data_IF_288137751833
#
_entry.id   IF_288137751833
#
_cell.length_a   1.000
_cell.length_b   1.000
_cell.length_c   1.000
_cell.angle_alpha   90.00
_cell.angle_beta   90.00
_cell.angle_gamma   90.00
#
_symmetry.space_group_name_H-M   'P 1'
#
loop_
_entity.id
_entity.type
_entity.pdbx_description
1 polymer ?
#
# COMPACT_ATOMS: atom_id res chain seq x y z
N UNK A 1 6.46 28.31 3.35
CA UNK A 1 7.28 28.30 2.33
C UNK A 1 6.07 27.56 1.45
N UNK A 2 5.77 27.84 0.16
CA UNK A 2 4.99 27.38 -0.88
C UNK A 2 5.56 26.96 -2.11
N UNK A 3 5.46 25.85 -2.85
CA UNK A 3 6.09 25.46 -3.65
C UNK A 3 5.02 25.10 -4.64
N UNK A 4 5.57 26.21 -5.94
CA UNK A 4 4.35 26.06 -7.32
C UNK A 4 5.20 25.10 -8.09
N UNK A 5 4.64 24.27 -9.03
CA UNK A 5 5.56 23.55 -10.01
C UNK A 5 4.84 24.38 -11.19
N UNK A 6 6.05 25.02 -12.06
CA UNK A 6 5.57 24.88 -13.96
C UNK A 6 6.45 24.27 -14.87
N UNK A 7 5.55 23.48 -15.48
CA UNK A 7 6.11 22.64 -16.44
C UNK A 7 6.72 23.47 -17.68
N UNK A 8 8.19 23.44 -17.87
CA UNK A 8 8.65 23.59 -19.08
C UNK A 8 9.31 22.99 -20.06
N UNK A 9 8.61 22.35 -21.32
CA UNK A 9 8.98 21.41 -22.20
C UNK A 9 10.09 20.62 -22.60
N UNK A 10 11.32 21.39 -22.42
CA UNK A 10 12.58 20.85 -23.31
C UNK A 10 13.72 21.19 -22.38
N UNK A 11 13.87 21.18 -20.90
CA UNK A 11 14.49 21.43 -20.02
C UNK A 11 14.68 20.93 -18.74
N UNK A 12 14.00 19.87 -18.18
CA UNK A 12 13.97 19.62 -16.38
C UNK A 12 12.91 20.25 -15.63
N UNK A 13 13.06 20.00 -14.46
CA UNK A 13 12.50 20.30 -13.57
C UNK A 13 13.35 21.54 -12.63
N UNK A 14 12.30 23.07 -12.59
CA UNK A 14 13.69 24.30 -12.09
C UNK A 14 12.50 24.20 -10.58
N UNK A 15 13.09 24.33 -9.84
CA UNK A 15 12.81 25.17 -8.43
C UNK A 15 13.15 26.29 -7.54
N UNK A 16 12.04 27.10 -7.37
CA UNK A 16 12.64 27.95 -6.45
C UNK A 16 12.38 27.74 -5.33
N UNK A 17 12.96 28.94 -4.21
CA UNK A 17 12.74 28.81 -2.81
C UNK A 17 12.58 30.46 -2.48
N UNK A 18 11.59 30.31 -1.55
CA UNK A 18 11.35 31.86 -0.73
C UNK A 18 11.29 31.47 1.09
N UNK A 19 12.36 32.45 1.53
CA UNK A 19 12.19 32.59 3.09
C UNK A 19 10.76 33.56 3.82
N UNK A 20 10.70 33.16 4.76
CA UNK A 20 9.80 34.01 5.37
C UNK A 20 10.42 35.17 6.11
N UNK A 21 10.26 36.12 5.63
CA UNK A 21 10.37 37.39 6.01
C UNK A 21 8.93 37.70 6.96
N UNK A 22 8.96 38.61 8.16
CA UNK A 22 7.38 38.70 8.57
C UNK A 22 6.89 39.83 8.37
N UNK A 23 5.37 39.33 9.05
CA UNK A 23 4.35 40.93 8.76
C UNK A 23 3.56 40.84 7.28
N UNK A 24 2.56 40.68 7.76
CA UNK A 24 1.31 41.58 6.85
C UNK A 24 0.24 40.81 6.12
N UNK A 25 -0.79 40.78 7.01
CA UNK A 25 -2.21 40.17 6.79
C UNK A 25 -2.59 40.18 4.77
N UNK A 26 -3.38 39.34 5.02
CA UNK A 26 -4.83 39.64 4.16
C UNK A 26 -6.00 38.72 4.50
N UNK A 27 -7.29 39.58 4.09
CA UNK A 27 -8.89 39.57 4.54
C UNK A 27 -9.67 38.60 3.90
N UNK A 28 -11.08 38.49 5.06
CA UNK A 28 -11.76 38.01 4.68
C UNK A 28 -13.09 37.94 3.97
N UNK A 29 -14.25 37.58 3.97
CA UNK A 29 -15.30 37.61 2.51
C UNK A 29 -16.53 36.69 2.95
N UNK A 30 -17.87 36.77 3.05
CA UNK A 30 -18.99 36.17 3.87
C UNK A 30 -20.14 35.87 3.62
N UNK A 31 -21.06 35.02 4.36
CA UNK A 31 -22.28 34.86 3.39
C UNK A 31 -23.52 34.63 4.84
N UNK A 32 -24.71 35.32 5.03
CA UNK A 32 -25.66 35.05 5.87
C UNK A 32 -26.58 33.61 6.12
N UNK A 33 -27.13 33.82 7.40
CA UNK A 33 -28.16 32.80 7.46
C UNK A 33 -28.88 33.61 8.53
N UNK A 34 -30.62 32.82 7.98
CA UNK A 34 -31.69 34.23 8.35
C UNK A 34 -32.46 33.97 9.90
N UNK A 35 -31.96 33.88 10.23
CA UNK A 35 -33.15 34.69 11.48
C UNK A 35 -32.24 36.16 12.21
N UNK A 36 -31.31 36.26 11.43
CA UNK A 36 -30.88 38.45 11.79
C UNK A 36 -29.85 38.34 10.49
N UNK A 37 -29.80 39.50 10.42
CA UNK A 37 -29.69 40.37 9.61
C UNK A 37 -27.74 40.54 9.31
N UNK A 38 -26.88 39.39 9.56
CA UNK A 38 -25.54 39.37 9.39
C UNK A 38 -24.52 38.04 8.71
N UNK A 39 -24.38 38.68 8.07
CA UNK A 39 -23.22 37.29 7.16
C UNK A 39 -22.29 36.05 7.50
N UNK A 40 -22.78 34.96 7.09
CA UNK A 40 -21.89 33.92 7.61
C UNK A 40 -20.58 33.26 6.69
N UNK A 41 -19.83 33.41 7.28
CA UNK A 41 -18.43 32.97 6.08
C UNK A 41 -18.31 31.67 5.94
N UNK A 42 -18.87 30.76 4.86
CA UNK A 42 -17.94 29.28 4.91
C UNK A 42 -17.01 29.66 3.92
N UNK A 43 -15.90 28.33 3.90
CA UNK A 43 -14.85 28.00 2.93
C UNK A 43 -14.91 26.28 3.39
N UNK A 44 -14.72 25.78 1.75
CA UNK A 44 -14.28 24.59 1.63
C UNK A 44 -13.25 24.33 2.17
N UNK A 45 -12.39 23.88 2.88
CA UNK A 45 -10.98 24.04 3.23
C UNK A 45 -9.84 23.66 2.26
N UNK A 46 -9.25 24.94 1.74
CA UNK A 46 -8.22 24.97 1.18
C UNK A 46 -7.37 23.33 1.60
N UNK A 47 -6.98 22.80 0.31
CA UNK A 47 -5.36 22.02 0.76
C UNK A 47 -4.77 22.54 1.82
N UNK A 48 -4.42 23.68 1.64
CA UNK A 48 -3.79 24.35 2.47
C UNK A 48 -4.43 24.73 4.41
N UNK A 49 -5.43 24.61 4.54
CA UNK A 49 -6.30 24.26 5.42
C UNK A 49 -6.11 23.32 6.58
N UNK A 50 -6.62 22.35 5.40
CA UNK A 50 -6.46 20.48 5.71
C UNK A 50 -4.70 20.05 5.95
N UNK A 51 -4.15 20.90 5.10
CA UNK A 51 -2.22 20.30 5.18
C UNK A 51 -1.81 21.39 6.80
N UNK A 52 -2.19 22.54 7.13
CA UNK A 52 -2.23 23.00 8.44
C UNK A 52 -2.80 22.48 9.44
N UNK A 53 -3.71 22.04 9.10
CA UNK A 53 -4.98 21.06 10.69
C UNK A 53 -4.05 20.01 10.64
N UNK A 54 -3.66 19.06 9.50
CA UNK A 54 -3.10 18.23 10.04
C UNK A 54 -1.46 17.79 9.90
N UNK A 55 -0.66 18.96 10.39
CA UNK A 55 0.88 19.19 10.05
C UNK A 55 1.36 18.40 9.50
N UNK A 56 0.73 18.35 8.05
CA UNK A 56 1.53 18.31 7.29
C UNK A 56 2.95 19.02 6.33
N UNK A 57 3.87 18.55 6.86
CA UNK A 57 5.55 19.08 6.36
C UNK A 57 5.70 18.76 5.08
N UNK A 58 6.23 19.60 4.13
CA UNK A 58 6.67 19.58 2.82
C UNK A 58 8.04 18.38 2.67
N UNK A 59 8.21 17.74 1.70
CA UNK A 59 8.96 17.16 1.15
C UNK A 59 10.50 18.54 0.38
N UNK A 60 11.60 18.13 1.41
CA UNK A 60 12.50 18.31 0.39
C UNK A 60 13.12 16.99 -0.84
N UNK A 61 12.85 17.32 -1.90
CA UNK A 61 13.64 16.13 -2.86
C UNK A 61 15.44 16.93 -2.09
N UNK A 62 15.75 15.81 -1.89
CA UNK A 62 17.00 15.78 -1.19
C UNK A 62 17.88 14.74 -2.11
N UNK A 63 17.98 15.51 -3.34
CA UNK A 63 19.24 14.91 -4.39
C UNK A 63 20.29 14.80 -3.12
N UNK A 64 21.11 13.54 -3.01
CA UNK A 64 22.25 12.98 -2.82
C UNK A 64 22.74 13.77 -1.24
N UNK A 65 21.59 13.77 -0.13
CA UNK A 65 22.68 14.25 0.62
C UNK A 65 22.91 12.65 1.71
N UNK A 66 23.54 12.08 1.43
CA UNK A 66 23.39 10.44 1.35
C UNK A 66 24.76 10.25 0.85
N UNK A 67 25.84 10.78 0.44
CA UNK A 67 27.16 10.13 0.08
C UNK A 67 27.93 9.17 0.80
N UNK A 68 27.63 7.60 0.44
CA UNK A 68 27.79 6.42 0.77
C UNK A 68 29.44 6.64 1.32
N UNK A 69 29.69 5.83 2.71
CA UNK A 69 31.21 5.53 2.86
C UNK A 69 31.53 4.45 2.15
N UNK A 70 30.73 3.31 1.79
CA UNK A 70 30.66 2.08 1.08
C UNK A 70 30.19 2.31 -0.17
N UNK A 71 31.26 2.94 -1.01
CA UNK A 71 30.83 2.94 -2.66
C UNK A 71 30.69 1.80 -2.89
N UNK A 72 28.58 2.11 -3.50
CA UNK A 72 28.11 0.64 -4.25
C UNK A 72 26.98 0.34 -3.46
N UNK A 73 26.25 0.38 -2.40
CA UNK A 73 25.45 0.28 -1.98
C UNK A 73 23.50 1.90 -2.02
N UNK A 74 23.64 1.48 -3.24
CA UNK A 74 22.31 1.43 -3.42
C UNK A 74 21.04 1.92 -2.47
N UNK A 75 21.15 1.53 -0.93
CA UNK A 75 20.40 1.53 -0.06
C UNK A 75 20.77 2.60 1.00
N UNK A 76 21.69 3.40 1.06
CA UNK A 76 22.07 4.36 2.09
C UNK A 76 20.81 4.07 3.11
N UNK A 77 19.48 3.96 3.09
CA UNK A 77 18.81 4.35 4.06
C UNK A 77 18.91 3.26 4.86
N UNK A 78 18.70 1.86 4.04
CA UNK A 78 19.13 0.36 5.07
C UNK A 78 20.59 0.32 5.82
N UNK A 79 22.08 0.95 5.13
CA UNK A 79 22.82 1.44 5.97
C UNK A 79 22.97 1.92 7.19
N UNK A 80 22.25 3.12 7.18
CA UNK A 80 21.92 3.99 8.10
C UNK A 80 21.05 3.48 8.86
N UNK A 81 19.72 2.53 8.79
CA UNK A 81 19.33 2.23 9.79
C UNK A 81 20.05 0.79 10.58
N UNK A 82 20.61 -0.23 9.88
CA UNK A 82 21.28 -0.88 10.02
C UNK A 82 22.88 -0.30 11.73
N UNK A 83 23.16 0.85 10.97
CA UNK A 83 24.23 1.54 11.95
C UNK A 83 23.33 2.06 12.92
N UNK A 84 21.94 2.53 12.58
CA UNK A 84 21.12 2.99 14.35
C UNK A 84 21.35 1.86 14.49
N UNK A 85 20.68 1.02 14.38
CA UNK A 85 20.38 -0.28 15.51
C UNK A 85 21.93 -0.72 16.19
N UNK A 86 22.54 -0.60 15.34
CA UNK A 86 24.21 -0.52 16.23
C UNK A 86 25.12 0.64 16.95
N UNK A 87 23.93 1.71 16.83
CA UNK A 87 25.05 2.64 17.40
C UNK A 87 24.54 3.40 18.52
N UNK A 88 22.96 3.26 18.29
CA UNK A 88 22.42 4.09 19.98
C UNK A 88 21.14 3.60 19.65
N UNK A 89 20.33 2.98 20.68
CA UNK A 89 18.70 2.60 20.72
C UNK A 89 17.79 3.70 20.44
N UNK A 90 18.51 4.73 21.28
CA UNK A 90 17.74 5.74 21.35
C UNK A 90 17.27 7.11 20.35
N UNK A 91 17.95 7.00 18.94
CA UNK A 91 17.55 7.96 18.03
C UNK A 91 16.42 7.71 17.13
N UNK A 92 15.32 8.20 16.93
CA UNK A 92 14.01 8.54 16.25
C UNK A 92 14.36 7.47 15.29
N UNK A 93 14.30 6.59 14.97
CA UNK A 93 14.78 6.10 13.45
C UNK A 93 13.35 6.06 12.67
N UNK A 94 13.44 6.31 11.42
CA UNK A 94 12.37 6.36 10.61
C UNK A 94 12.39 4.83 9.92
N UNK A 95 10.25 4.60 9.99
CA UNK A 95 9.88 3.58 9.85
C UNK A 95 10.39 3.13 8.04
N UNK A 96 10.06 1.75 7.78
CA UNK A 96 10.00 1.26 6.26
C UNK A 96 8.37 1.26 5.78
N UNK A 97 7.62 1.45 6.91
CA UNK A 97 6.29 1.53 6.40
C UNK A 97 5.45 2.01 7.50
N UNK A 98 4.34 2.76 7.43
CA UNK A 98 3.56 3.87 8.17
C UNK A 98 3.71 3.30 9.17
N UNK A 99 3.92 4.43 10.16
CA UNK A 99 3.50 5.04 11.26
C UNK A 99 4.21 3.95 12.75
N UNK A 100 4.72 4.66 13.51
CA UNK A 100 5.28 3.76 14.99
C UNK A 100 4.24 3.96 15.90
N UNK A 101 2.99 4.16 15.64
CA UNK A 101 1.40 4.22 16.25
C UNK A 101 0.26 4.17 15.37
N UNK A 102 -0.28 2.98 15.67
CA UNK A 102 -1.78 2.66 15.00
C UNK A 102 -2.45 2.86 15.79
N UNK A 103 -4.01 2.88 15.56
CA UNK A 103 -5.39 3.00 16.55
C UNK A 103 -5.20 1.49 17.06
N UNK A 104 -5.84 1.38 18.38
CA UNK A 104 -5.95 0.06 18.66
C UNK A 104 -7.39 -0.94 18.21
N UNK A 105 -8.09 -1.83 18.75
CA UNK A 105 -9.22 -2.34 18.06
C UNK A 105 -10.52 -1.38 18.96
N UNK A 106 -11.09 -1.37 17.93
CA UNK A 106 -12.45 -0.26 18.29
C UNK A 106 -12.31 0.94 18.16
N UNK A 107 -11.00 1.72 17.76
CA UNK A 107 -10.17 2.98 17.76
C UNK A 107 -10.00 3.32 19.38
N UNK A 108 -9.78 2.34 20.09
CA UNK A 108 -10.00 3.00 21.36
C UNK A 108 -8.71 3.22 22.59
N UNK A 109 -7.69 2.83 21.56
CA UNK A 109 -5.94 3.12 21.99
C UNK A 109 -5.19 3.78 21.09
N UNK A 110 -4.31 4.04 21.00
CA UNK A 110 -3.24 3.74 20.13
C UNK A 110 -1.84 2.78 20.67
N UNK A 111 -1.54 2.07 19.68
CA UNK A 111 -0.61 0.78 19.95
C UNK A 111 0.68 1.32 18.78
N UNK A 112 1.80 1.28 20.48
CA UNK A 112 2.79 1.84 19.03
C UNK A 112 3.61 0.02 18.77
N UNK A 113 3.83 0.51 17.51
CA UNK A 113 4.52 -0.72 16.47
C UNK A 113 6.21 -0.88 16.86
N UNK A 114 6.44 0.25 17.31
CA UNK A 114 8.10 0.19 17.21
C UNK A 114 8.48 0.82 15.56
N UNK A 115 9.91 1.10 15.73
CA UNK A 115 10.71 1.96 14.52
C UNK A 115 11.59 0.52 13.79
N UNK A 116 11.98 -0.24 14.80
CA UNK A 116 12.74 -1.10 14.19
C UNK A 116 11.73 -2.40 13.82
N UNK A 117 12.29 -3.23 12.87
CA UNK A 117 11.45 -4.77 12.92
C UNK A 117 11.04 -5.76 13.49
N UNK A 118 12.58 -5.85 14.29
CA UNK A 118 12.24 -6.56 15.86
C UNK A 118 11.50 -5.89 16.65
N UNK A 119 11.40 -4.75 17.06
CA UNK A 119 10.58 -4.08 17.62
C UNK A 119 9.25 -4.63 17.51
N UNK A 120 8.83 -4.07 16.12
CA UNK A 120 7.51 -4.57 15.48
C UNK A 120 7.29 -5.85 15.53
N UNK A 121 7.88 -6.81 15.37
CA UNK A 121 7.65 -8.00 15.84
C UNK A 121 7.38 -8.53 16.90
N UNK A 122 8.14 -8.21 18.07
CA UNK A 122 7.44 -8.17 19.63
C UNK A 122 6.33 -7.43 20.00
N UNK A 123 5.51 -6.49 19.55
CA UNK A 123 4.73 -5.62 19.37
C UNK A 123 3.37 -6.30 19.05
N UNK A 124 3.71 -6.67 17.99
CA UNK A 124 3.07 -7.34 17.04
C UNK A 124 2.70 -9.02 17.88
N UNK A 125 3.58 -9.90 18.27
CA UNK A 125 3.36 -10.75 18.85
C UNK A 125 2.47 -10.58 20.31
N UNK A 126 3.28 -9.34 20.71
CA UNK A 126 2.08 -9.53 21.82
C UNK A 126 0.73 -9.01 21.63
N UNK A 127 0.22 -8.32 20.48
CA UNK A 127 -0.86 -7.97 20.66
C UNK A 127 -1.84 -9.15 19.33
N UNK A 128 -1.26 -9.64 18.87
CA UNK A 128 -2.05 -10.18 17.59
C UNK A 128 -1.91 -11.94 17.78
N UNK A 129 -1.02 -12.27 19.06
CA UNK A 129 0.11 -13.72 19.45
C UNK A 129 1.22 -13.61 17.92
N UNK A 130 1.48 -15.14 18.17
CA UNK A 130 2.61 -15.74 17.40
C UNK A 130 2.04 -16.57 17.02
N UNK A 131 2.23 -16.58 14.85
CA UNK A 131 2.11 -17.86 14.88
C UNK A 131 2.51 -18.87 15.37
N UNK A 132 1.43 -20.27 15.91
CA UNK A 132 2.30 -21.24 16.66
C UNK A 132 2.82 -22.26 16.10
N UNK A 133 3.90 -23.41 15.99
CA UNK A 133 3.99 -23.75 15.02
C UNK A 133 3.10 -25.07 14.98
N UNK A 134 2.63 -25.40 13.94
CA UNK A 134 1.84 -26.60 13.38
C UNK A 134 -0.34 -26.21 13.55
N UNK A 135 -0.43 -25.22 14.20
CA UNK A 135 -1.93 -25.15 14.01
C UNK A 135 -2.33 -23.46 13.54
N UNK A 136 -1.55 -23.73 12.31
CA UNK A 136 -2.70 -22.68 11.44
C UNK A 136 -4.16 -23.69 10.78
N UNK A 137 -5.43 -23.45 11.64
CA UNK A 137 -6.54 -24.07 11.23
C UNK A 137 -6.70 -23.28 9.98
N UNK A 138 -6.71 -24.43 8.98
CA UNK A 138 -6.88 -23.45 7.31
C UNK A 138 -8.20 -23.59 7.44
N UNK A 139 -8.94 -22.15 8.08
CA UNK A 139 -10.45 -22.36 7.32
C UNK A 139 -10.63 -21.42 6.48
N UNK A 140 -10.35 -21.81 5.55
CA UNK A 140 -10.72 -21.49 3.92
C UNK A 140 -12.06 -21.81 3.39
N UNK A 141 -13.13 -21.18 3.37
CA UNK A 141 -14.64 -21.66 2.88
C UNK A 141 -14.27 -20.64 1.82
N UNK A 142 -14.58 -21.24 0.68
CA UNK A 142 -14.80 -21.05 -0.62
C UNK A 142 -16.41 -20.56 -1.50
N UNK A 143 -17.10 -19.20 -0.92
CA UNK A 143 -18.24 -19.43 -1.82
C UNK A 143 -18.12 -18.52 -2.93
N UNK A 144 -19.49 -18.90 -3.76
CA UNK A 144 -19.89 -18.08 -4.76
C UNK A 144 -20.83 -16.44 -4.63
N UNK A 145 -20.26 -15.35 -4.10
CA UNK A 145 -20.82 -14.26 -3.75
C UNK A 145 -22.29 -14.05 -4.55
N UNK A 146 -23.02 -13.58 -3.72
CA UNK A 146 -24.62 -13.09 -4.10
C UNK A 146 -24.44 -11.96 -4.54
N UNK A 147 -24.20 -11.80 -6.15
CA UNK A 147 -24.15 -10.38 -6.70
C UNK A 147 -24.89 -9.67 -7.66
N UNK A 148 -25.40 -8.90 -8.15
CA UNK A 148 -26.36 -8.17 -8.76
C UNK A 148 -26.51 -8.89 -10.07
N UNK A 149 -27.53 -8.81 -11.26
CA UNK A 149 -27.23 -9.32 -12.57
C UNK A 149 -26.44 -8.83 -13.20
N UNK A 150 -26.33 -9.52 -13.97
CA UNK A 150 -25.40 -9.12 -15.16
C UNK A 150 -25.86 -8.86 -16.45
N UNK A 151 -25.52 -7.29 -16.72
CA UNK A 151 -26.37 -6.03 -17.73
C UNK A 151 -25.88 -6.67 -18.85
N UNK A 152 -24.63 -7.32 -19.33
CA UNK A 152 -23.64 -7.35 -20.26
C UNK A 152 -23.89 -8.31 -21.48
N UNK A 153 -24.45 -8.13 -22.57
CA UNK A 153 -24.72 -8.60 -23.73
C UNK A 153 -23.41 -9.41 -24.30
N UNK A 154 -22.83 -10.63 -24.44
CA UNK A 154 -22.03 -10.89 -25.52
C UNK A 154 -20.89 -10.93 -24.64
N UNK A 155 -20.90 -10.03 -23.57
CA UNK A 155 -19.82 -10.66 -22.44
C UNK A 155 -20.19 -11.77 -21.54
N UNK A 156 -19.45 -12.75 -21.22
CA UNK A 156 -19.53 -13.78 -19.99
C UNK A 156 -19.16 -13.09 -19.16
N UNK A 157 -20.30 -13.63 -17.59
CA UNK A 157 -20.03 -13.32 -16.32
C UNK A 157 -18.67 -14.07 -15.88
N UNK A 158 -17.71 -13.17 -15.33
CA UNK A 158 -16.75 -13.78 -14.79
C UNK A 158 -16.84 -14.83 -13.40
N UNK A 159 -16.77 -15.89 -13.29
CA UNK A 159 -16.15 -16.84 -12.63
C UNK A 159 -15.07 -16.14 -11.10
N UNK A 160 -16.33 -15.73 -9.86
CA UNK A 160 -15.27 -15.10 -8.94
C UNK A 160 -15.61 -16.25 -7.93
N UNK A 161 -14.86 -16.70 -7.14
CA UNK A 161 -15.02 -16.72 -5.53
C UNK A 161 -14.37 -16.17 -4.81
N UNK A 162 -14.96 -16.05 -3.68
CA UNK A 162 -14.61 -15.39 -2.08
C UNK A 162 -14.30 -16.38 -1.33
N UNK A 163 -12.83 -15.50 -1.10
CA UNK A 163 -12.07 -17.01 -0.19
C UNK A 163 -12.02 -16.15 1.22
N UNK A 164 -12.19 -16.77 2.10
CA UNK A 164 -12.25 -16.36 4.00
C UNK A 164 -10.75 -17.03 3.78
N UNK A 165 -10.38 -15.15 4.23
CA UNK A 165 -8.54 -15.35 4.92
C UNK A 165 -8.77 -16.40 5.96
N UNK A 166 -7.65 -17.18 6.18
CA UNK A 166 -6.48 -18.28 6.70
C UNK A 166 -6.52 -17.01 7.94
N UNK A 167 -6.73 -17.77 8.84
CA UNK A 167 -6.47 -17.13 10.03
C UNK A 167 -5.24 -17.39 10.88
N UNK A 168 -4.37 -17.13 11.53
CA UNK A 168 -3.65 -17.81 12.03
C UNK A 168 -4.39 -17.76 13.88
N UNK A 169 -4.70 -19.10 14.22
CA UNK A 169 -4.39 -19.66 15.28
C UNK A 169 -3.58 -18.78 16.36
N UNK A 170 -3.67 -17.68 17.49
CA UNK A 170 -2.87 -17.60 17.98
C UNK A 170 -3.48 -17.98 19.50
N UNK A 171 -2.27 -18.77 19.98
CA UNK A 171 -2.31 -18.30 21.71
C UNK A 171 -1.84 -17.16 22.15
N UNK A 172 -2.06 -16.52 23.10
CA UNK A 172 -1.58 -15.69 23.77
C UNK A 172 -0.62 -16.36 24.72
N UNK A 173 0.40 -16.67 24.19
CA UNK A 173 1.67 -16.77 25.11
C UNK A 173 1.48 -15.70 26.18
N UNK A 174 1.66 -16.73 27.51
CA UNK A 174 2.39 -15.64 28.51
C UNK A 174 3.75 -15.30 28.33
N UNK A 175 4.12 -14.46 29.60
CA UNK A 175 5.38 -13.72 29.33
C UNK A 175 6.55 -14.48 29.45
N UNK A 176 6.27 -16.20 30.16
CA UNK A 176 6.98 -17.32 30.01
C UNK A 176 7.06 -17.83 28.59
N UNK A 177 6.24 -18.06 28.21
CA UNK A 177 6.36 -18.69 26.77
C UNK A 177 6.83 -18.10 25.96
N UNK A 178 6.75 -16.85 25.73
CA UNK A 178 7.80 -15.59 24.53
C UNK A 178 8.98 -15.77 25.21
N UNK A 179 9.08 -15.68 26.57
CA UNK A 179 10.91 -15.84 26.86
C UNK A 179 11.33 -16.85 26.35
N UNK A 180 10.70 -18.28 26.08
CA UNK A 180 11.31 -19.13 26.05
C UNK A 180 11.19 -19.39 24.32
N UNK A 181 10.52 -18.68 23.82
CA UNK A 181 10.16 -19.00 22.02
C UNK A 181 11.79 -17.51 21.81
N UNK A 182 12.01 -16.02 21.94
CA UNK A 182 12.88 -15.30 22.33
C UNK A 182 14.16 -15.96 22.26
N UNK A 183 14.27 -17.23 23.37
CA UNK A 183 15.49 -17.22 23.46
C UNK A 183 15.81 -18.66 23.20
N UNK A 184 14.58 -19.37 22.59
CA UNK A 184 14.87 -20.24 21.19
C UNK A 184 15.88 -20.07 20.03
N UNK A 185 15.04 -18.75 19.40
CA UNK A 185 15.48 -17.67 18.38
C UNK A 185 17.05 -17.20 18.50
N UNK A 186 17.15 -16.99 19.70
CA UNK A 186 18.32 -16.65 20.04
C UNK A 186 19.52 -17.63 20.51
N UNK A 187 19.25 -18.53 20.90
CA UNK A 187 19.87 -20.10 20.57
C UNK A 187 20.21 -20.46 19.12
N UNK A 188 19.01 -20.78 18.32
CA UNK A 188 19.15 -20.79 16.80
C UNK A 188 19.76 -20.30 15.85
N UNK A 189 20.60 -18.31 16.76
CA UNK A 189 20.96 -18.12 15.70
C UNK A 189 22.28 -17.83 16.26
N UNK A 190 22.58 -18.07 17.25
CA UNK A 190 23.92 -18.68 17.61
C UNK A 190 24.65 -20.00 16.74
N UNK A 191 23.56 -20.80 16.90
CA UNK A 191 23.71 -21.93 15.97
C UNK A 191 24.13 -21.71 14.46
N UNK A 192 23.42 -21.07 13.87
CA UNK A 192 23.10 -20.76 11.94
C UNK A 192 24.46 -19.31 12.55
N UNK A 193 24.81 -19.07 13.72
CA UNK A 193 25.97 -18.07 13.08
C UNK A 193 27.40 -18.33 12.13
N UNK A 194 27.43 -19.41 12.18
CA UNK A 194 28.50 -19.94 11.14
C UNK A 194 28.18 -20.44 9.87
N UNK A 195 26.96 -20.78 9.67
CA UNK A 195 26.14 -20.92 8.87
C UNK A 195 26.06 -19.95 7.58
N UNK A 196 25.35 -20.81 6.00
CA UNK A 196 25.27 -19.06 5.23
C UNK A 196 24.29 -18.48 5.35
N UNK A 197 24.55 -17.24 4.52
CA UNK A 197 23.62 -15.99 5.28
C UNK A 197 22.12 -16.21 4.52
N UNK A 198 21.72 -16.99 3.84
CA UNK A 198 20.49 -17.57 3.08
C UNK A 198 20.03 -18.43 4.40
N UNK A 199 20.55 -19.02 5.49
CA UNK A 199 20.05 -20.05 6.71
C UNK A 199 19.52 -18.98 7.70
N UNK A 200 20.85 -17.50 7.87
CA UNK A 200 21.08 -16.50 8.72
C UNK A 200 19.39 -16.22 8.64
N UNK A 201 18.87 -15.42 7.43
CA UNK A 201 17.85 -14.37 6.62
C UNK A 201 16.40 -15.40 7.10
N UNK A 202 16.75 -16.48 6.79
CA UNK A 202 15.79 -17.55 6.93
C UNK A 202 15.00 -17.91 8.55
N UNK A 203 16.04 -17.53 9.33
CA UNK A 203 15.72 -17.48 10.51
C UNK A 203 14.58 -16.83 10.97
N UNK A 204 14.92 -15.50 10.62
CA UNK A 204 14.06 -14.06 10.65
C UNK A 204 12.60 -14.14 9.64
N UNK A 205 12.80 -14.51 9.07
CA UNK A 205 11.51 -15.36 8.36
C UNK A 205 10.57 -15.99 8.51
N UNK A 206 11.23 -16.97 9.25
CA UNK A 206 10.49 -17.90 9.60
C UNK A 206 10.32 -18.01 11.05
N UNK A 207 10.07 -17.05 11.82
CA UNK A 207 9.91 -16.34 12.64
C UNK A 207 8.34 -15.49 12.44
N UNK A 208 8.13 -14.58 10.88
CA UNK A 208 7.12 -14.27 11.12
C UNK A 208 6.43 -14.96 10.02
N UNK A 209 6.73 -16.20 9.45
CA UNK A 209 5.87 -16.49 8.45
C UNK A 209 6.54 -18.12 8.21
N UNK A 210 5.75 -19.06 8.91
CA UNK A 210 6.25 -20.05 9.25
C UNK A 210 6.12 -21.28 7.64
N UNK A 211 5.12 -20.38 6.84
CA UNK A 211 4.80 -21.13 5.39
C UNK A 211 5.55 -20.45 4.20
N UNK A 212 5.89 -19.48 4.48
CA UNK A 212 6.83 -18.48 3.52
C UNK A 212 8.43 -19.00 3.82
N UNK A 213 8.74 -19.72 2.68
CA UNK A 213 9.81 -20.36 2.49
C UNK A 213 10.12 -18.93 1.00
N UNK A 214 10.94 -17.97 2.10
CA UNK A 214 11.55 -17.07 0.63
C UNK A 214 12.79 -17.72 0.60
N UNK A 215 13.01 -17.95 -1.42
CA UNK A 215 14.06 -17.59 -1.74
C UNK A 215 14.67 -16.75 -2.08
N UNK A 216 16.12 -16.43 -1.45
CA UNK A 216 16.73 -15.54 -1.56
C UNK A 216 18.15 -15.25 -2.81
N UNK A 217 17.97 -14.66 -3.67
CA UNK A 217 18.66 -14.88 -5.04
C UNK A 217 20.23 -14.46 -4.89
N UNK A 218 21.50 -14.69 -5.49
CA UNK A 218 22.36 -14.54 -5.21
C UNK A 218 22.91 -13.15 -5.10
N UNK A 219 22.38 -12.44 -5.61
CA UNK A 219 22.45 -11.17 -5.33
C UNK A 219 22.12 -10.00 -4.49
N UNK A 220 21.28 -10.64 -3.92
CA UNK A 220 20.02 -10.40 -2.19
C UNK A 220 20.75 -10.59 -1.42
N UNK A 221 21.74 -11.87 -1.50
CA UNK A 221 22.28 -12.91 -0.61
C UNK A 221 23.97 -12.13 -0.30
N UNK A 222 24.84 -12.07 -1.28
CA UNK A 222 26.32 -11.00 -1.46
C UNK A 222 25.67 -10.01 -1.17
N UNK A 223 24.55 -9.17 -1.46
CA UNK A 223 24.61 -7.80 -0.90
C UNK A 223 23.94 -8.18 0.95
N UNK A 224 23.95 -9.03 1.35
CA UNK A 224 23.66 -9.28 2.96
C UNK A 224 24.91 -9.38 3.71
N UNK A 225 25.92 -9.98 3.01
CA UNK A 225 27.33 -10.86 3.02
C UNK A 225 27.81 -9.07 3.15
N UNK A 226 27.89 -8.55 2.62
CA UNK A 226 28.60 -7.14 2.15
C UNK A 226 28.16 -6.15 3.05
N UNK A 227 26.79 -6.34 4.01
CA UNK A 227 26.59 -5.15 4.99
C UNK A 227 26.74 -6.33 6.43
N UNK A 228 26.94 -7.34 6.47
CA UNK A 228 27.72 -8.01 7.49
C UNK A 228 28.75 -7.82 7.80
N UNK A 229 29.52 -7.87 6.69
CA UNK A 229 31.26 -7.85 6.82
C UNK A 229 31.58 -6.48 7.46
N UNK A 230 30.58 -5.21 7.14
CA UNK A 230 31.25 -4.32 7.43
C UNK A 230 30.31 -3.98 9.16
N UNK A 231 29.82 -4.86 9.04
CA UNK A 231 28.82 -4.31 10.70
C UNK A 231 29.46 -5.23 11.91
N UNK A 232 30.25 -6.54 10.87
CA UNK A 232 30.99 -7.24 11.91
C UNK A 232 30.61 -8.45 12.53
N UNK A 233 30.38 -9.63 12.69
CA UNK A 233 29.74 -10.83 12.85
C UNK A 233 29.21 -10.52 14.31
N UNK A 234 30.45 -10.09 15.10
CA UNK A 234 29.87 -9.85 16.48
C UNK A 234 28.86 -8.85 17.04
N UNK A 235 28.15 -8.41 16.37
CA UNK A 235 27.02 -7.81 16.23
C UNK A 235 25.88 -8.14 15.83
N UNK A 236 25.46 -9.87 15.28
CA UNK A 236 24.71 -10.43 14.71
C UNK A 236 23.60 -10.66 15.82
N UNK A 237 23.45 -9.83 16.24
CA UNK A 237 21.53 -9.85 17.44
C UNK A 237 20.59 -10.49 16.27
N UNK A 238 19.40 -10.63 17.16
CA UNK A 238 18.00 -10.16 16.72
C UNK A 238 17.34 -8.94 15.94
N UNK A 239 17.99 -8.01 16.40
CA UNK A 239 17.65 -6.69 16.24
C UNK A 239 18.50 -6.52 14.30
N UNK A 240 20.01 -6.73 14.42
CA UNK A 240 20.47 -6.62 13.07
C UNK A 240 19.79 -7.54 12.10
N UNK A 241 19.77 -8.99 12.51
CA UNK A 241 18.83 -9.83 11.59
C UNK A 241 18.07 -9.61 11.09
N UNK A 242 16.79 -9.06 12.03
CA UNK A 242 15.62 -8.59 11.89
C UNK A 242 14.92 -7.37 10.73
N UNK A 243 16.06 -6.55 10.54
CA UNK A 243 16.53 -5.67 9.94
C UNK A 243 16.96 -5.73 8.49
N UNK A 244 18.17 -6.94 8.56
CA UNK A 244 18.49 -6.94 7.38
C UNK A 244 17.55 -7.96 7.02
N UNK A 245 16.93 -8.82 6.86
CA UNK A 245 16.06 -9.70 6.34
C UNK A 245 14.94 -8.50 5.78
N UNK A 246 13.95 -7.93 6.47
CA UNK A 246 13.25 -6.88 6.02
C UNK A 246 14.05 -5.96 4.71
N UNK A 247 15.09 -6.01 5.11
CA UNK A 247 15.65 -4.70 3.92
C UNK A 247 16.27 -5.90 2.91
N UNK A 248 17.06 -6.84 2.92
CA UNK A 248 16.98 -8.11 1.77
C UNK A 248 15.85 -8.11 0.85
N UNK A 249 14.52 -8.77 1.78
CA UNK A 249 13.47 -8.90 1.08
C UNK A 249 12.73 -7.77 0.35
N UNK A 250 12.83 -6.27 1.03
CA UNK A 250 12.60 -4.94 0.21
C UNK A 250 12.83 -4.93 -1.20
N UNK A 251 14.72 -5.14 -0.66
CA UNK A 251 15.36 -5.03 -2.44
C UNK A 251 15.19 -6.00 -3.13
N UNK A 252 14.72 -7.37 -2.88
CA UNK A 252 14.83 -8.26 -3.94
C UNK A 252 13.72 -8.02 -4.66
N UNK A 253 12.27 -7.82 -3.72
CA UNK A 253 10.94 -7.76 -4.37
C UNK A 253 10.48 -6.44 -5.33
N UNK A 254 11.37 -5.55 -4.78
CA UNK A 254 11.54 -4.12 -6.07
C UNK A 254 12.54 -3.95 -7.21
N UNK A 255 13.46 -5.11 -7.05
CA UNK A 255 14.26 -4.95 -8.26
C UNK A 255 13.66 -4.83 -9.40
N UNK A 256 12.50 -5.57 -9.38
CA UNK A 256 11.52 -5.50 -11.25
C UNK A 256 10.57 -3.74 -11.03
N UNK A 257 10.59 -3.49 -9.78
CA UNK A 257 9.73 -2.06 -9.92
C UNK A 257 10.59 -1.00 -10.62
N UNK A 258 10.19 -0.11 -11.29
CA UNK A 258 11.06 1.09 -11.52
C UNK A 258 10.21 1.72 -10.89
N UNK A 259 11.43 2.28 -9.73
CA UNK A 259 11.38 3.59 -8.73
C UNK A 259 11.41 3.83 -9.19
N UNK A 260 9.90 5.72 -8.98
CA UNK A 260 10.31 6.79 -9.67
C UNK A 260 10.71 7.87 -8.67
N UNK A 261 9.97 7.91 -7.03
CA UNK A 261 10.40 8.19 -5.72
C UNK A 261 10.54 7.32 -5.01
N UNK A 262 12.00 8.22 -3.76
CA UNK A 262 11.89 7.43 -2.30
C UNK A 262 11.95 9.01 -1.71
N UNK A 263 12.11 8.42 -0.45
CA UNK A 263 12.39 9.66 0.91
C UNK A 263 11.17 9.41 2.10
N UNK A 264 11.55 10.63 2.97
CA UNK A 264 10.89 10.30 4.13
C UNK A 264 9.45 11.18 4.22
N UNK A 265 8.26 10.56 4.60
CA UNK A 265 7.05 10.87 4.58
C UNK A 265 6.17 10.70 6.12
N UNK A 266 6.32 11.64 6.77
CA UNK A 266 5.69 11.28 8.33
C UNK A 266 6.97 10.67 9.10
N UNK A 267 7.88 10.32 9.00
CA UNK A 267 8.35 9.71 9.97
C UNK A 267 8.81 8.42 9.01
N UNK A 268 8.64 7.90 8.12
CA UNK A 268 8.48 6.97 7.13
C UNK A 268 9.46 6.78 6.35
N UNK A 269 10.19 5.98 6.08
CA UNK A 269 10.72 6.10 4.32
C UNK A 269 9.84 4.97 3.59
N UNK A 270 9.27 5.79 2.42
CA UNK A 270 8.47 5.43 1.29
C UNK A 270 9.56 5.34 -0.18
N UNK A 271 9.23 4.27 -0.65
CA UNK A 271 9.88 3.98 -2.03
C UNK A 271 8.64 3.86 -2.75
N UNK A 272 8.49 4.79 -3.50
CA UNK A 272 7.39 4.49 -4.68
C UNK A 272 7.87 4.30 -5.70
N UNK A 273 7.43 2.77 -6.21
CA UNK A 273 7.49 2.69 -7.49
C UNK A 273 6.50 2.70 -8.86
N UNK A 274 6.82 2.16 -9.72
CA UNK A 274 5.29 2.26 -11.17
C UNK A 274 5.39 0.56 -11.30
N UNK A 275 4.05 0.09 -11.37
CA UNK A 275 3.90 -1.01 -11.97
C UNK A 275 2.70 -1.15 -13.18
N UNK A 276 3.07 -1.58 -14.20
CA UNK A 276 2.03 -2.17 -15.07
C UNK A 276 0.53 -2.12 -15.04
N UNK A 277 -0.49 -1.79 -15.29
CA UNK A 277 -2.01 -1.99 -14.65
C UNK A 277 -2.49 -3.17 -14.49
N UNK A 278 -1.83 -3.98 -15.78
CA UNK A 278 -2.40 -5.21 -15.74
C UNK A 278 -1.09 -6.55 -15.16
N UNK A 279 -0.19 -6.10 -14.68
CA UNK A 279 0.48 -6.88 -13.28
C UNK A 279 0.03 -6.89 -12.09
N UNK A 280 -1.40 -5.91 -11.76
CA UNK A 280 -1.56 -5.65 -9.87
C UNK A 280 -2.56 -6.51 -10.37
N UNK A 281 -2.31 -8.26 -9.65
CA UNK A 281 -3.76 -8.63 -9.33
C UNK A 281 -4.68 -8.09 -7.92
N UNK A 282 -5.73 -7.93 -8.76
CA UNK A 282 -6.91 -7.66 -7.89
C UNK A 282 -7.22 -8.70 -6.72
N UNK A 283 -7.20 -8.30 -5.39
CA UNK A 283 -7.91 -8.97 -4.34
C UNK A 283 -9.00 -8.62 -3.41
N UNK A 284 -9.98 -7.42 -4.09
CA UNK A 284 -10.94 -7.36 -3.15
C UNK A 284 -12.14 -7.13 -4.59
N UNK A 285 -13.13 -6.96 -3.85
CA UNK A 285 -14.33 -6.54 -4.44
C UNK A 285 -14.59 -4.76 -4.18
N UNK A 286 -15.10 -4.02 -5.14
CA UNK A 286 -15.04 -2.82 -5.08
C UNK A 286 -16.73 -1.80 -4.83
N UNK A 287 -16.91 -1.05 -3.94
CA UNK A 287 -17.68 -0.36 -3.89
C UNK A 287 -18.11 0.65 -4.72
N UNK A 288 -19.09 0.78 -5.90
CA UNK A 288 -19.04 1.89 -6.82
C UNK A 288 -19.02 2.80 -6.46
N UNK A 289 -19.87 3.61 -5.12
CA UNK A 289 -19.44 4.83 -4.75
C UNK A 289 -18.28 5.62 -4.62
N UNK A 290 -17.48 4.68 -4.10
CA UNK A 290 -15.97 4.99 -3.71
C UNK A 290 -15.52 5.00 -5.18
N UNK A 291 -15.36 4.20 -6.31
CA UNK A 291 -14.96 4.17 -7.92
C UNK A 291 -15.68 5.65 -7.93
N UNK A 292 -16.96 6.24 -8.18
CA UNK A 292 -17.14 6.92 -8.45
C UNK A 292 -16.20 8.15 -7.93
N UNK A 293 -15.99 8.40 -6.49
CA UNK A 293 -15.07 9.21 -6.11
C UNK A 293 -13.93 9.40 -6.58
N UNK A 294 -13.40 8.19 -6.57
CA UNK A 294 -11.44 8.26 -7.08
C UNK A 294 -11.59 8.31 -8.63
N UNK A 295 -12.85 8.46 -9.44
CA UNK A 295 -12.91 9.14 -10.92
C UNK A 295 -13.09 10.18 -10.90
N UNK A 296 -13.63 11.04 -9.78
CA UNK A 296 -13.70 12.51 -10.01
C UNK A 296 -12.33 13.24 -8.86
N UNK A 297 -11.82 12.10 -8.15
CA UNK A 297 -10.18 12.45 -7.55
C UNK A 297 -9.20 12.19 -8.35
N UNK A 298 -9.11 11.65 -9.74
CA UNK A 298 -8.45 10.94 -10.62
C UNK A 298 -7.57 12.20 -11.44
N UNK A 299 -8.53 13.28 -11.98
CA UNK A 299 -8.36 14.00 -12.71
C UNK A 299 -8.06 15.45 -12.03
N UNK A 300 -8.82 15.68 -10.66
CA UNK A 300 -8.89 16.65 -9.71
C UNK A 300 -7.53 17.00 -9.01
N UNK A 301 -7.07 15.91 -8.22
CA UNK A 301 -5.98 15.83 -7.26
C UNK A 301 -5.17 14.30 -7.47
N UNK A 302 -5.19 13.64 -8.47
CA UNK A 302 -4.53 12.64 -9.11
C UNK A 302 -4.71 11.36 -7.97
N UNK A 303 -3.69 10.21 -8.01
CA UNK A 303 -3.82 8.82 -6.92
C UNK A 303 -3.16 8.48 -5.86
N UNK A 304 -3.07 8.52 -4.37
CA UNK A 304 -2.43 7.76 -3.72
C UNK A 304 -2.02 6.69 -4.49
N UNK A 305 -0.62 6.46 -3.91
CA UNK A 305 -0.04 5.01 -4.60
C UNK A 305 -0.64 3.88 -4.26
N UNK A 306 -0.54 2.93 -4.65
CA UNK A 306 -1.47 1.81 -4.44
C UNK A 306 -0.26 1.19 -3.81
N UNK A 307 -0.81 -0.01 -2.47
CA UNK A 307 -0.36 -1.20 -1.70
C UNK A 307 0.04 -2.29 -2.39
N UNK A 308 1.46 -3.09 -2.90
CA UNK A 308 1.47 -4.05 -3.33
C UNK A 308 2.32 -5.18 -2.45
N UNK A 309 1.73 -6.52 -2.34
CA UNK A 309 2.75 -6.77 -1.75
C UNK A 309 3.61 -8.06 -2.36
N UNK A 310 4.89 -8.74 -1.88
CA UNK A 310 5.35 -9.76 -2.70
C UNK A 310 4.91 -10.45 -3.85
N UNK A 311 3.75 -10.82 -3.91
CA UNK A 311 3.12 -11.84 -5.07
C UNK A 311 2.21 -10.59 -5.96
N UNK A 312 2.64 -9.50 -5.88
CA UNK A 312 1.97 -8.60 -6.78
C UNK A 312 0.16 -8.25 -6.47
N UNK A 313 0.09 -8.87 -5.59
CA UNK A 313 -1.57 -8.52 -4.94
C UNK A 313 -1.40 -7.09 -4.42
N UNK A 314 -2.36 -6.64 -4.99
CA UNK A 314 -3.45 -5.05 -4.56
C UNK A 314 -3.79 -5.41 -2.75
N UNK A 315 -3.11 -4.78 -2.22
CA UNK A 315 -3.40 -5.45 -0.59
C UNK A 315 -3.59 -3.71 0.25
N UNK A 316 -3.75 -2.87 -0.57
CA UNK A 316 -4.62 -1.37 -0.74
C UNK A 316 -4.96 -0.68 -1.70
N UNK A 317 -5.88 -0.31 -1.92
CA UNK A 317 -6.02 0.75 -2.93
C UNK A 317 -6.91 -0.07 -4.45
N UNK A 318 -7.27 -1.24 -4.22
CA UNK A 318 -8.46 -2.08 -5.00
C UNK A 318 -9.32 -1.04 -5.97
N UNK A 319 -9.96 0.31 -5.22
CA UNK A 319 -10.62 1.38 -5.67
C UNK A 319 -9.92 2.21 -6.76
N UNK A 320 -8.68 2.26 -6.36
CA UNK A 320 -7.83 3.27 -7.67
C UNK A 320 -7.38 2.46 -8.38
N UNK A 321 -6.93 0.81 -8.15
CA UNK A 321 -6.83 0.45 -9.62
C UNK A 321 -8.01 -0.01 -10.39
N UNK A 322 -9.53 -0.49 -10.21
CA UNK A 322 -10.35 -0.77 -10.69
C UNK A 322 -10.44 0.94 -11.27
N UNK A 323 -10.87 2.23 -10.95
CA UNK A 323 -10.86 3.20 -11.43
C UNK A 323 -10.05 3.59 -12.85
N UNK A 324 -8.95 3.14 -12.20
CA UNK A 324 -7.95 3.34 -13.54
C UNK A 324 -7.79 2.43 -14.88
N UNK A 325 -8.92 1.12 -14.33
CA UNK A 325 -9.36 0.41 -15.95
C UNK A 325 -10.71 1.03 -16.27
N UNK A 326 -11.32 0.95 -15.17
CA UNK A 326 -12.75 1.54 -16.13
C UNK A 326 -11.83 3.23 -16.35
N UNK A 327 -11.52 3.78 -16.62
CA UNK A 327 -10.95 5.20 -17.23
C UNK A 327 -10.28 4.60 -18.36
N UNK A 328 -9.67 3.48 -19.03
CA UNK A 328 -9.19 3.30 -20.04
C UNK A 328 -10.43 2.57 -20.56
N UNK A 329 -11.52 2.01 -20.15
CA UNK A 329 -12.94 1.90 -20.63
C UNK A 329 -13.99 2.76 -21.14
N UNK A 330 -13.63 3.82 -20.65
CA UNK A 330 -14.45 4.76 -21.19
C UNK A 330 -13.45 5.48 -22.14
N UNK A 331 -12.38 5.86 -22.07
CA UNK A 331 -11.66 6.02 -23.40
C UNK A 331 -11.76 5.56 -24.08
N UNK A 332 -12.06 4.31 -24.20
CA UNK A 332 -12.32 3.11 -25.65
C UNK A 332 -13.60 3.62 -25.79
N UNK A 333 -14.61 3.41 -25.24
CA UNK A 333 -15.95 3.73 -25.59
C UNK A 333 -16.11 5.38 -26.39
N UNK A 334 -15.89 6.25 -25.95
CA UNK A 334 -15.22 7.41 -26.45
C UNK A 334 -16.96 8.10 -26.74
N UNK A 335 -17.68 7.09 -27.30
CA UNK A 335 -19.32 7.25 -27.62
C UNK A 335 -20.16 6.80 -27.12
N UNK A 336 -21.32 7.38 -25.95
CA UNK A 336 -22.02 6.23 -25.77
C UNK A 336 -23.34 6.18 -26.39
N UNK A 337 -23.67 6.04 -27.90
CA UNK A 337 -24.83 5.80 -28.37
C UNK A 337 -25.03 4.69 -28.14
N UNK A 338 -26.40 3.81 -28.01
CA UNK A 338 -26.38 3.01 -27.33
C UNK A 338 -26.30 1.77 -28.55
N UNK A 339 -26.56 1.84 -29.46
CA UNK A 339 -26.05 1.23 -30.91
C UNK A 339 -24.40 0.57 -30.85
N UNK A 340 -23.50 1.17 -30.23
CA UNK A 340 -22.27 1.15 -30.12
C UNK A 340 -21.68 1.36 -28.98
N UNK A 341 -22.41 1.44 -27.89
CA UNK A 341 -21.38 1.39 -26.23
C UNK A 341 -21.29 -0.41 -25.89
N UNK A 342 -22.38 -1.58 -26.57
CA UNK A 342 -22.51 -2.60 -26.48
C UNK A 342 -21.05 -2.44 -27.11
N UNK A 343 -20.55 -2.85 -28.51
CA UNK A 343 -19.78 -3.56 -29.18
C UNK A 343 -17.96 -2.86 -28.59
N UNK A 344 -18.48 -1.64 -28.77
CA UNK A 344 -17.24 -0.98 -27.83
C UNK A 344 -16.68 -1.38 -26.76
N UNK A 345 -17.72 -1.98 -25.68
CA UNK A 345 -17.32 -2.48 -24.23
C UNK A 345 -16.93 -4.03 -24.20
N UNK A 346 -17.51 -4.82 -25.46
CA UNK A 346 -17.44 -6.05 -25.91
C UNK A 346 -15.60 -6.37 -26.27
N UNK A 347 -15.39 -5.48 -27.47
CA UNK A 347 -14.18 -5.14 -27.99
C UNK A 347 -13.03 -4.83 -27.30
N UNK A 348 -13.22 -3.98 -26.04
CA UNK A 348 -12.07 -3.90 -24.99
C UNK A 348 -12.38 -5.23 -24.20
N UNK A 349 -13.27 -6.07 -23.66
CA UNK A 349 -12.78 -6.28 -23.09
C UNK A 349 -12.59 -8.14 -23.22
N UNK A 350 -12.79 -7.98 -24.85
CA UNK A 350 -12.15 -9.05 -25.33
C UNK A 350 -10.55 -8.96 -25.50
N UNK A 351 -9.97 -7.82 -25.72
CA UNK A 351 -8.81 -7.16 -25.82
C UNK A 351 -8.44 -7.14 -24.48
N UNK A 352 -8.56 -7.06 -23.25
CA UNK A 352 -7.47 -6.38 -22.04
C UNK A 352 -8.59 -7.71 -20.90
N UNK A 353 -9.23 -8.63 -21.07
CA UNK A 353 -9.89 -9.80 -20.70
C UNK A 353 -8.51 -10.37 -19.15
N UNK A 354 -7.97 -10.85 -20.41
CA UNK A 354 -6.65 -11.69 -19.57
C UNK A 354 -5.75 -10.76 -18.54
N UNK A 355 -5.49 -9.46 -19.35
CA UNK A 355 -4.93 -8.42 -17.73
C UNK A 355 -5.62 -7.56 -16.96
N UNK A 356 -7.05 -7.59 -17.10
CA UNK A 356 -7.70 -7.25 -16.14
C UNK A 356 -7.97 -8.18 -15.21
N UNK A 357 -8.22 -9.55 -15.64
CA UNK A 357 -8.60 -10.58 -14.75
C UNK A 357 -10.45 -10.83 -14.58
N UNK A 358 -10.68 -11.75 -14.01
CA UNK A 358 -11.74 -11.76 -14.09
C UNK A 358 -12.55 -10.73 -12.61
N UNK A 359 -12.12 -10.47 -11.70
CA UNK A 359 -12.36 -9.55 -10.74
C UNK A 359 -12.20 -8.31 -11.30
N UNK A 360 -11.67 -7.86 -11.67
CA UNK A 360 -11.46 -6.20 -12.35
C UNK A 360 -12.40 -6.33 -14.09
N UNK A 361 -12.47 -7.33 -14.13
CA UNK A 361 -13.35 -7.31 -15.76
C UNK A 361 -15.02 -7.01 -14.83
N UNK A 362 -15.27 -7.99 -14.16
CA UNK A 362 -16.83 -7.75 -13.22
C UNK A 362 -16.48 -6.52 -12.61
N UNK A 363 -16.14 -6.06 -11.69
CA UNK A 363 -16.33 -4.70 -11.44
C UNK A 363 -16.15 -3.38 -11.81
N UNK A 364 -15.26 -3.53 -12.89
CA UNK A 364 -15.08 -2.43 -13.77
C UNK A 364 -16.08 -2.31 -14.63
N UNK A 365 -16.96 -3.63 -15.22
CA UNK A 365 -18.77 -3.60 -15.93
C UNK A 365 -19.84 -3.44 -15.36
N UNK A 366 -19.41 -4.05 -13.86
CA UNK A 366 -20.54 -3.54 -12.76
C UNK A 366 -20.21 -2.21 -12.25
N UNK A 367 -19.49 -1.47 -12.24
CA UNK A 367 -19.04 0.08 -11.98
C UNK A 367 -19.97 0.70 -12.92
N UNK A 368 -19.49 0.48 -14.54
CA UNK A 368 -20.07 1.40 -15.68
C UNK A 368 -21.72 0.92 -15.56
N UNK A 369 -22.15 -0.43 -15.11
CA UNK A 369 -23.73 0.00 -15.69
C UNK A 369 -24.23 0.82 -14.43
N UNK A 370 -23.67 1.02 -12.83
CA UNK A 370 -23.88 1.90 -12.30
C UNK A 370 -23.65 2.69 -12.50
N UNK A 371 -23.01 3.62 -13.20
CA UNK A 371 -22.52 4.89 -14.20
C UNK A 371 -23.93 5.35 -14.53
N UNK A 372 -24.10 4.25 -15.88
CA UNK A 372 -25.23 4.51 -16.73
C UNK A 372 -26.66 4.79 -16.63
N UNK A 373 -26.86 4.19 -14.93
CA UNK A 373 -28.56 4.00 -14.73
C UNK A 373 -28.46 5.03 -13.94
N UNK A 374 -27.63 5.43 -12.34
CA UNK A 374 -27.49 6.31 -11.91
C UNK A 374 -27.09 7.48 -11.49
N UNK A 375 -25.77 7.27 -12.43
CA UNK A 375 -24.72 8.58 -12.59
C UNK A 375 -24.62 9.60 -13.67
N UNK A 376 -25.65 9.20 -14.46
CA UNK A 376 -25.52 9.74 -15.82
C UNK A 376 -25.27 11.46 -16.40
N UNK A 377 -25.46 12.07 -15.42
CA UNK A 377 -24.98 13.57 -15.34
C UNK A 377 -23.87 13.91 -15.45
N UNK A 378 -23.59 12.94 -14.00
CA UNK A 378 -21.92 13.25 -13.62
C UNK A 378 -21.01 12.34 -14.28
N UNK A 379 -20.90 11.04 -15.37
CA UNK A 379 -20.36 11.09 -16.50
C UNK A 379 -20.17 11.77 -17.14
N UNK A 380 -21.22 12.40 -18.37
CA UNK A 380 -21.62 12.86 -19.21
C UNK A 380 -20.69 14.62 -19.24
N UNK A 381 -21.33 15.12 -18.38
CA UNK A 381 -21.40 16.89 -17.97
C UNK A 381 -19.80 16.61 -17.37
N UNK A 382 -19.11 15.88 -16.60
CA UNK A 382 -17.81 15.91 -15.53
C UNK A 382 -16.53 15.06 -16.30
N UNK A 383 -16.96 13.67 -16.47
CA UNK A 383 -16.33 12.85 -16.54
C UNK A 383 -15.79 12.65 -18.03
N UNK A 384 -16.64 12.34 -18.29
CA UNK A 384 -16.05 12.22 -20.23
C UNK A 384 -15.16 12.98 -21.15
N UNK A 385 -15.60 14.85 -20.68
CA UNK A 385 -15.22 15.59 -21.10
C UNK A 385 -13.76 15.97 -20.40
N UNK A 386 -12.79 14.54 -19.19
CA UNK A 386 -11.74 14.64 -18.88
C UNK A 386 -11.30 13.61 -18.77
N UNK A 387 -11.88 12.16 -19.77
CA UNK A 387 -11.14 11.18 -20.25
C UNK A 387 -10.83 11.56 -21.57
N UNK A 388 -11.70 12.73 -22.21
CA UNK A 388 -11.31 12.66 -23.93
C UNK A 388 -10.17 13.55 -23.74
N UNK A 389 -9.43 14.34 -22.65
CA UNK A 389 -8.09 14.88 -22.64
C UNK A 389 -7.23 14.34 -22.59
N UNK A 390 -7.30 13.43 -21.71
CA UNK A 390 -5.81 12.72 -21.20
C UNK A 390 -5.67 11.11 -21.71
N UNK A 391 -4.88 10.61 -21.82
CA UNK A 391 -4.00 9.82 -22.01
C UNK A 391 -4.91 8.34 -21.00
N UNK A 392 -4.86 7.15 -21.86
CA UNK A 392 -5.04 5.68 -20.82
C UNK A 392 -3.90 5.54 -20.25
N UNK A 393 -4.26 5.30 -19.21
CA UNK A 393 -3.40 4.96 -17.79
C UNK A 393 -2.87 3.53 -18.18
N UNK A 394 -1.60 3.63 -18.37
CA UNK A 394 -0.80 2.16 -18.60
C UNK A 394 0.00 2.03 -17.24
N UNK A 395 0.72 2.23 -16.33
CA UNK A 395 1.41 2.43 -14.77
C UNK A 395 0.35 3.23 -14.01
N UNK A 396 0.37 2.45 -12.51
CA UNK A 396 0.27 3.17 -11.33
C UNK A 396 1.52 3.35 -10.45
N UNK A 397 1.45 4.14 -9.24
CA UNK A 397 2.29 4.12 -8.57
C UNK A 397 1.94 3.13 -7.14
N UNK A 398 3.17 2.91 -6.88
CA UNK A 398 2.88 1.66 -5.99
C UNK A 398 3.76 1.46 -4.72
N UNK A 399 3.74 1.41 -3.69
CA UNK A 399 4.63 0.79 -2.67
C UNK A 399 4.00 -0.57 -2.26
N UNK A 400 5.29 -1.08 -2.26
CA UNK A 400 5.36 -2.56 -1.53
C UNK A 400 5.26 -2.36 0.19
N UNK A 401 4.17 -3.43 0.09
CA UNK A 401 4.28 -3.62 1.72
C UNK A 401 4.93 -5.24 1.67
N UNK A 402 5.38 -6.16 2.37
CA UNK A 402 5.85 -6.91 2.91
C UNK A 402 4.78 -7.91 3.77
N UNK A 403 3.93 -8.61 3.21
CA UNK A 403 2.81 -9.17 3.87
C UNK A 403 3.34 -9.57 5.24
N UNK A 404 4.04 -10.56 4.92
CA UNK A 404 4.41 -11.61 6.30
C UNK A 404 5.05 -10.71 7.63
N UNK A 405 5.39 -9.42 7.12
CA UNK A 405 5.67 -8.67 8.16
C UNK A 405 4.53 -7.58 8.33
N UNK A 406 3.27 -7.42 7.29
CA UNK A 406 2.21 -6.75 8.03
C UNK A 406 1.75 -6.61 9.16
N UNK A 407 1.57 -7.51 9.87
CA UNK A 407 0.71 -7.90 10.77
C UNK A 407 -1.20 -7.77 10.32
N UNK A 408 -1.25 -7.96 9.50
CA UNK A 408 -2.71 -8.12 8.97
C UNK A 408 -3.51 -8.94 9.69
N UNK A 409 -4.71 -7.88 9.97
CA UNK A 409 -5.67 -8.63 10.60
C UNK A 409 -7.19 -8.62 10.03
N UNK A 410 -8.32 -9.61 10.69
CA UNK A 410 -9.71 -9.88 9.97
C UNK A 410 -10.08 -7.92 10.55
N UNK A 411 -10.81 -7.46 9.06
CA UNK A 411 -11.14 -5.76 9.96
C UNK A 411 -12.13 -5.67 10.53
N UNK A 412 -13.05 -6.18 10.13
CA UNK A 412 -14.36 -6.18 10.62
C UNK A 412 -14.36 -6.28 12.10
N UNK A 413 -13.83 -7.56 13.04
CA UNK A 413 -13.70 -7.60 14.01
C UNK A 413 -12.24 -6.79 14.83
N UNK A 414 -12.00 -6.34 14.13
CA UNK A 414 -10.87 -4.80 14.56
C UNK A 414 -11.23 -4.05 14.98
N UNK A 415 -11.94 -3.35 13.93
CA UNK A 415 -13.27 -1.82 13.76
C UNK A 415 -13.89 -2.07 14.61
N UNK A 416 -14.89 -3.09 15.30
CA UNK A 416 -15.62 -3.48 16.23
C UNK A 416 -15.01 -3.65 17.54
N UNK A 417 -13.60 -3.72 17.87
CA UNK A 417 -12.98 -3.97 19.13
C UNK A 417 -13.14 -5.19 19.37
N UNK A 418 -14.14 -6.16 18.67
CA UNK A 418 -14.03 -7.41 19.36
C UNK A 418 -13.11 -8.78 19.36
N UNK A 419 -11.79 -8.57 18.46
CA UNK A 419 -10.95 -9.73 18.44
C UNK A 419 -9.62 -8.91 17.40
N UNK A 420 -8.59 -9.56 17.61
CA UNK A 420 -7.63 -8.95 16.63
C UNK A 420 -7.10 -10.60 16.18
N UNK A 421 -7.53 -10.86 15.17
CA UNK A 421 -6.89 -12.04 14.30
C UNK A 421 -6.43 -12.04 13.12
N UNK A 422 -4.82 -12.51 13.04
CA UNK A 422 -3.99 -12.37 12.44
C UNK A 422 -4.14 -13.24 11.15
N UNK A 423 -4.25 -12.53 9.87
CA UNK A 423 -4.44 -13.16 8.41
C UNK A 423 -2.81 -13.68 8.17
N UNK A 424 -3.38 -15.40 7.91
CA UNK A 424 -1.77 -15.79 7.30
C UNK A 424 -1.73 -14.95 5.74
N UNK A 425 0.10 -15.00 6.03
CA UNK A 425 -0.04 -14.27 3.99
C UNK A 425 -0.07 -15.79 3.43
N UNK A 426 -0.37 -16.54 3.75
CA UNK A 426 -0.37 -17.71 2.31
C UNK A 426 -1.87 -17.44 1.79
N UNK A 427 -2.58 -16.70 2.70
CA UNK A 427 -3.84 -16.13 1.64
C UNK A 427 -3.20 -15.51 0.88
N UNK A 428 -2.56 -14.63 0.55
CA UNK A 428 -2.11 -13.95 -0.93
C UNK A 428 -1.31 -14.91 -1.95
N UNK A 429 -1.00 -15.48 -1.41
CA UNK A 429 -0.24 -16.63 -2.37
C UNK A 429 -0.97 -17.65 -3.01
N UNK A 430 -2.70 -18.07 -2.37
CA UNK A 430 -3.64 -18.45 -2.37
C UNK A 430 -4.27 -17.53 -3.67
N UNK A 431 -4.05 -16.15 -3.49
CA UNK A 431 -5.17 -15.18 -4.28
C UNK A 431 -4.30 -14.78 -5.70
N UNK A 432 -2.70 -15.03 -5.52
CA UNK A 432 -1.54 -14.35 -6.41
C UNK A 432 -1.54 -15.70 -7.69
N UNK A 433 -2.33 -17.27 -6.80
CA UNK A 433 -1.96 -18.57 -7.80
C UNK A 433 -2.90 -18.82 -8.24
N UNK A 434 -4.44 -18.24 -7.92
CA UNK A 434 -5.30 -18.14 -8.85
C UNK A 434 -6.79 -16.80 -9.21
N UNK A 435 -6.46 -16.66 -10.04
CA UNK A 435 -7.13 -14.69 -10.40
C UNK A 435 -8.83 -14.66 -10.13
N UNK A 436 -9.43 -15.80 -10.41
CA UNK A 436 -10.50 -15.59 -9.52
C UNK A 436 -11.09 -16.03 -8.39
N UNK A 437 -9.86 -16.13 -7.56
CA UNK A 437 -10.53 -15.57 -6.31
C UNK A 437 -9.86 -13.87 -5.50
N UNK A 438 -11.17 -14.08 -4.71
CA UNK A 438 -11.05 -12.89 -3.78
C UNK A 438 -11.50 -13.02 -2.82
N UNK A 439 -11.10 -12.00 -1.93
CA UNK A 439 -10.98 -11.73 -0.73
C UNK A 439 -12.80 -10.80 -0.34
N UNK A 440 -13.30 -11.42 1.07
CA UNK A 440 -14.60 -10.20 0.86
C UNK A 440 -14.73 -8.85 1.21
N UNK A 441 -15.71 -8.15 0.51
CA UNK A 441 -15.81 -6.57 0.88
C UNK A 441 -15.40 -6.16 2.20
N UNK A 442 -14.42 -5.47 2.07
CA UNK A 442 -13.56 -4.80 3.14
C UNK A 442 -12.77 -6.04 3.72
N UNK A 443 -11.73 -6.44 3.05
CA UNK A 443 -10.67 -7.72 3.12
C UNK A 443 -9.94 -6.51 4.21
N UNK A 444 -9.15 -7.67 4.40
CA UNK A 444 -7.86 -7.94 5.69
C UNK A 444 -7.47 -6.31 5.92
N UNK A 445 -7.29 -5.90 7.26
CA UNK A 445 -6.73 -5.04 7.09
C UNK A 445 -5.42 -4.96 7.80
N UNK A 446 -4.62 -4.28 6.95
CA UNK A 446 -3.16 -4.33 7.04
C UNK A 446 -2.78 -2.93 7.72
N UNK A 447 -3.40 -2.65 8.74
CA UNK A 447 -3.06 -1.68 9.96
C UNK A 447 -2.77 -0.41 9.75
N UNK A 448 -2.62 -0.18 7.73
CA UNK A 448 -1.75 0.86 7.25
C UNK A 448 -2.86 1.86 6.51
N UNK A 449 -4.24 1.10 6.38
CA UNK A 449 -5.47 2.10 5.85
C UNK A 449 -5.51 3.34 6.09
N UNK A 450 -4.92 3.44 7.28
CA UNK A 450 -5.33 4.93 8.02
C UNK A 450 -4.08 6.13 7.57
N UNK A 451 -3.07 5.26 7.77
CA UNK A 451 -2.05 5.96 7.26
C UNK A 451 -2.18 7.54 5.88
N UNK A 452 -1.81 8.70 5.79
CA UNK A 452 -2.69 9.38 5.13
C UNK A 452 -1.16 8.83 3.80
N UNK A 453 -1.19 8.87 2.53
CA UNK A 453 0.33 8.34 1.83
C UNK A 453 0.28 10.13 0.72
N UNK A 454 1.50 10.12 0.20
CA UNK A 454 1.45 11.35 -1.18
C UNK A 454 0.54 10.86 -2.07
N UNK A 455 0.27 12.30 -2.39
CA UNK A 455 -0.68 12.15 -4.02
C UNK A 455 0.15 12.01 -5.32
N UNK A 456 0.07 11.83 -6.00
CA UNK A 456 0.48 11.74 -7.59
C UNK A 456 -0.22 11.81 -8.75
N UNK A 457 -0.02 12.75 -9.77
CA UNK A 457 -0.91 12.74 -10.48
C UNK A 457 -0.20 12.21 -11.95
N UNK A 458 -1.22 10.92 -12.09
CA UNK A 458 -1.08 9.99 -13.24
C UNK A 458 -1.99 10.26 -14.57
N UNK A 459 -2.53 11.34 -14.49
CA UNK A 459 -2.86 11.32 -16.04
C UNK A 459 -2.23 12.38 -16.93
N UNK A 460 -1.44 11.88 -17.85
CA UNK A 460 -0.85 12.74 -19.09
C UNK A 460 -1.61 13.27 -19.84
N UNK A 461 -1.23 14.27 -20.21
CA UNK A 461 -2.13 15.27 -22.03
C UNK A 461 -1.54 14.58 -22.61
N UNK A 462 -2.58 14.36 -24.13
CA UNK A 462 -2.21 14.02 -25.18
C UNK A 462 -0.98 15.46 -25.85
#
# INVERSE_FOLDING_TARGET
MVLVFEQNTRQGWRVFLFKKAGGGNMREGALLLPEFSSLYRFREPDVRQYQQQKGVEQIKQENDLFTDPINGCDCVFTSHRIGTVLVAPRSQCLTRFPGHSLPGPGGNCQINTGALEWNRFQELAKFAGIPVLGDCQLVSTVAEPKLPSWDWLGVAEPDIFVLSPIIVQTLPWGEAEWQMYVEGLRHSLRQVHNCSMAKILSLARQAWDQHGKMIYDSDALLWAEKIMCVVGKENCDLNAIFELEAAVSCRQYSRDLRIHSRGVYRGMWIEVGEVGLASIKATELVMPVRIIQELQSLYKNGFAPIVVNEYGCNTDGSHRHTTAWLWNLLKAIGSFNSGVLQSRVTEFVVKHCLAMGPIITREVLRVLSELLANHRQLLFEEIMPQVQRYNPIATLPVILLNEYSAGTVVKKEYDEGTAVRRVDPETYRLLANNPSFTLPARGPYHRTDRSILPWFQILEKE
#
